data_IF_213755583358
#
_entry.id   IF_213755583358
#
_cell.length_a   1.000
_cell.length_b   1.000
_cell.length_c   1.000
_cell.angle_alpha   90.00
_cell.angle_beta   90.00
_cell.angle_gamma   90.00
#
_symmetry.space_group_name_H-M   'P 1'
#
loop_
_entity.id
_entity.type
_entity.pdbx_description
1 polymer ?
#
# COMPACT_ATOMS: atom_id res chain seq x y z
N UNK A 1 -16.49 1.31 -18.70
CA UNK A 1 -16.14 -0.19 -18.61
C UNK A 1 -15.64 0.23 -16.90
N UNK A 2 -16.85 -0.30 -15.99
CA UNK A 2 -16.92 -0.36 -14.82
C UNK A 2 -14.83 -1.15 -14.42
N UNK A 3 -13.98 -0.51 -14.05
CA UNK A 3 -12.86 -0.89 -13.63
C UNK A 3 -13.35 -1.46 -12.55
N UNK A 4 -13.58 -3.20 -12.17
CA UNK A 4 -13.40 -3.58 -11.34
C UNK A 4 -12.21 -4.29 -10.70
N UNK A 5 -11.21 -2.55 -9.67
CA UNK A 5 -10.71 -3.45 -8.98
C UNK A 5 -10.21 -4.00 -8.10
N UNK A 6 -9.64 -5.10 -7.80
CA UNK A 6 -9.61 -5.36 -6.50
C UNK A 6 -9.29 -4.24 -5.29
N UNK A 7 -9.87 -4.44 -4.13
CA UNK A 7 -9.57 -3.98 -2.98
C UNK A 7 -7.79 -4.21 -2.61
N UNK A 8 -6.82 -4.81 -3.03
CA UNK A 8 -5.98 -5.47 -3.12
C UNK A 8 -5.04 -4.91 -4.18
N UNK A 9 -5.62 -4.32 -5.13
CA UNK A 9 -4.99 -3.22 -6.03
C UNK A 9 -4.91 -2.18 -5.88
N UNK A 10 -6.68 -1.22 -4.93
CA UNK A 10 -6.30 -0.20 -4.85
C UNK A 10 -5.55 0.22 -3.94
N UNK A 11 -5.31 -0.98 -3.06
CA UNK A 11 -4.22 -0.51 -1.89
C UNK A 11 -2.67 -0.15 -2.50
N UNK A 12 -2.38 -1.51 -3.07
CA UNK A 12 -1.69 -1.10 -3.11
C UNK A 12 -0.95 0.07 -4.44
N UNK A 13 -1.92 0.15 -5.23
CA UNK A 13 -1.33 1.24 -6.16
C UNK A 13 -1.40 2.68 -5.14
N UNK A 14 -1.84 2.76 -4.37
CA UNK A 14 -2.05 4.21 -3.48
C UNK A 14 -0.45 3.87 -2.59
N UNK A 15 -0.54 2.79 -1.76
CA UNK A 15 0.91 2.51 -1.08
C UNK A 15 1.84 3.27 -1.83
N UNK A 16 1.76 2.45 -3.02
CA UNK A 16 3.09 2.57 -4.26
C UNK A 16 3.43 4.78 -4.94
N UNK A 17 1.81 5.00 -4.32
CA UNK A 17 1.57 6.44 -4.98
C UNK A 17 2.44 7.42 -3.82
N UNK A 18 1.74 7.20 -2.44
CA UNK A 18 1.69 7.87 -1.42
C UNK A 18 3.12 7.84 -1.14
N UNK A 19 3.67 6.41 -0.65
CA UNK A 19 5.49 6.50 -1.03
C UNK A 19 6.41 7.29 -1.90
N UNK A 20 5.89 7.54 -3.18
CA UNK A 20 6.84 7.97 -4.40
C UNK A 20 6.46 9.48 -3.72
N UNK A 21 5.19 10.24 -3.72
CA UNK A 21 4.64 11.46 -3.45
C UNK A 21 5.64 11.95 -2.20
N UNK A 22 6.12 10.89 -1.53
CA UNK A 22 6.86 11.45 -0.05
C UNK A 22 8.50 11.06 -0.16
N UNK A 23 8.79 10.85 -1.77
CA UNK A 23 10.01 10.56 -1.65
C UNK A 23 10.36 9.19 -1.04
N UNK A 24 9.32 8.36 -0.77
CA UNK A 24 10.13 7.26 0.09
C UNK A 24 10.24 5.83 -0.70
N UNK A 25 11.47 5.15 -0.48
CA UNK A 25 11.69 4.02 -1.44
C UNK A 25 10.92 2.93 -1.10
N UNK A 26 10.71 1.98 -1.63
CA UNK A 26 10.34 0.70 -0.78
C UNK A 26 10.94 0.28 0.30
N UNK A 27 12.28 -0.41 0.46
CA UNK A 27 12.74 -0.87 1.11
C UNK A 27 12.53 0.51 2.43
N UNK A 28 12.58 1.16 2.23
CA UNK A 28 12.32 2.34 3.72
C UNK A 28 11.33 2.14 4.37
N UNK A 29 10.11 1.98 3.32
CA UNK A 29 8.77 1.47 3.81
C UNK A 29 8.41 0.48 4.36
N UNK A 30 8.97 -0.36 3.67
CA UNK A 30 9.49 -1.97 4.51
C UNK A 30 9.75 -2.35 6.14
N UNK A 31 11.03 -1.47 6.20
CA UNK A 31 12.12 -1.43 7.32
C UNK A 31 11.20 -0.51 8.20
N UNK A 32 10.31 0.32 8.04
CA UNK A 32 9.91 1.40 9.09
C UNK A 32 8.41 0.69 9.66
N UNK A 33 7.58 -0.50 8.21
CA UNK A 33 6.64 -1.03 8.67
C UNK A 33 6.72 -2.43 9.97
N UNK A 34 7.98 -2.44 9.76
CA UNK A 34 8.46 -3.68 10.35
C UNK A 34 7.91 -5.05 9.64
N UNK A 35 8.70 -5.32 8.22
CA UNK A 35 8.23 -5.80 6.70
C UNK A 35 9.20 -6.59 6.65
N UNK A 36 9.24 -7.96 5.87
CA UNK A 36 10.61 -8.32 4.93
C UNK A 36 10.67 -8.05 4.19
N UNK A 37 11.60 -7.63 4.03
CA UNK A 37 12.72 -7.09 2.51
C UNK A 37 12.39 -7.81 1.24
N UNK A 38 11.64 -6.90 0.46
CA UNK A 38 10.38 -7.28 -0.64
C UNK A 38 9.07 -7.97 -0.54
N UNK A 39 8.30 -7.83 0.73
CA UNK A 39 7.44 -8.00 0.96
C UNK A 39 6.45 -7.50 0.34
N UNK A 40 6.07 -6.19 -0.07
CA UNK A 40 5.27 -5.18 -0.79
C UNK A 40 5.33 -5.65 -2.63
N UNK A 41 5.90 -5.91 -3.09
CA UNK A 41 6.75 -6.38 -4.22
C UNK A 41 6.32 -7.91 -4.56
N UNK A 42 6.71 -8.91 -3.76
CA UNK A 42 5.74 -9.92 -3.46
C UNK A 42 4.63 -10.24 -3.02
N UNK A 43 3.79 -9.10 -2.42
CA UNK A 43 2.54 -8.94 -2.42
C UNK A 43 1.28 -8.60 -3.18
N UNK A 44 2.17 -7.38 -3.83
CA UNK A 44 1.86 -6.84 -5.61
C UNK A 44 1.72 -8.38 -6.05
N UNK A 45 2.40 -8.75 -6.80
CA UNK A 45 2.83 -9.75 -7.72
C UNK A 45 1.76 -10.99 -7.18
N UNK A 46 1.82 -11.09 -6.11
CA UNK A 46 0.65 -12.42 -5.66
C UNK A 46 -1.15 -11.68 -5.55
N UNK A 47 -1.16 -10.81 -5.35
CA UNK A 47 -2.42 -10.10 -5.38
C UNK A 47 -3.22 -10.11 -4.18
N UNK A 48 -1.85 -10.20 -3.02
CA UNK A 48 -2.29 -10.89 -2.15
C UNK A 48 -2.69 -9.55 -1.09
N UNK A 49 -3.68 -9.58 0.09
CA UNK A 49 -3.85 -7.92 0.59
C UNK A 49 -3.62 -8.47 2.36
N UNK A 50 -2.61 -7.22 2.74
CA UNK A 50 -2.31 -7.23 3.72
C UNK A 50 -2.79 -7.71 5.11
N UNK A 51 -2.97 -7.70 6.44
CA UNK A 51 -3.23 -7.96 7.42
C UNK A 51 -3.54 -6.76 7.93
N UNK A 52 -4.63 -6.32 8.72
CA UNK A 52 -4.83 -5.27 9.75
C UNK A 52 -4.09 -4.37 10.22
N UNK A 53 -2.82 -5.23 10.71
CA UNK A 53 -1.91 -4.44 11.59
C UNK A 53 -0.89 -4.18 10.65
N UNK A 54 -0.48 -4.69 8.93
CA UNK A 54 0.13 -4.15 7.93
C UNK A 54 -0.61 -2.93 7.52
N UNK A 55 -1.30 -2.99 7.44
CA UNK A 55 -2.13 -1.40 6.88
C UNK A 55 -2.05 -0.46 7.85
N UNK A 56 -2.24 -1.07 9.15
CA UNK A 56 -2.40 0.17 10.18
C UNK A 56 -0.87 0.88 10.42
N UNK A 57 0.02 -0.02 9.95
CA UNK A 57 1.82 0.59 10.11
C UNK A 57 2.49 1.21 8.77
N UNK A 58 1.59 0.80 7.76
CA UNK A 58 1.86 1.34 6.28
C UNK A 58 1.41 2.96 6.54
N UNK A 59 -0.45 2.99 6.97
CA UNK A 59 -1.08 4.54 6.86
C UNK A 59 -0.31 5.07 7.84
N UNK A 60 0.24 4.63 9.30
CA UNK A 60 0.87 5.37 10.31
C UNK A 60 2.13 6.01 9.54
N UNK A 61 2.72 5.41 9.10
CA UNK A 61 4.47 5.80 8.48
C UNK A 61 4.33 6.83 7.39
N UNK A 62 2.89 6.60 6.44
CA UNK A 62 2.88 7.29 5.30
C UNK A 62 2.10 8.55 5.66
N UNK A 63 1.41 8.43 7.40
CA UNK A 63 1.02 9.54 7.74
C UNK A 63 -0.61 9.95 7.40
N UNK A 64 -1.30 8.82 6.71
CA UNK A 64 -2.55 9.01 5.92
C UNK A 64 -3.35 8.18 7.03
N UNK A 65 -4.55 8.56 6.51
CA UNK A 65 -6.05 7.82 7.80
C UNK A 65 -6.02 5.82 7.17
N UNK A 66 -6.71 5.08 7.50
CA UNK A 66 -7.06 4.12 6.87
C UNK A 66 -7.81 4.02 5.32
N UNK A 67 -8.80 4.81 5.65
CA UNK A 67 -9.92 5.00 4.08
C UNK A 67 -9.12 5.51 3.11
N UNK A 68 -7.37 6.36 3.07
CA UNK A 68 -6.86 7.09 2.12
C UNK A 68 -6.45 6.54 1.24
N UNK A 69 -5.73 4.72 1.86
CA UNK A 69 -5.34 3.47 1.30
C UNK A 69 -6.23 2.73 0.43
N UNK A 70 -7.62 3.06 0.07
CA UNK A 70 -8.98 2.41 -0.10
C UNK A 70 -9.84 3.27 -1.47
N UNK A 71 -9.19 4.48 -1.19
CA UNK A 71 -10.01 5.47 -2.44
C UNK A 71 -9.63 5.40 -3.77
N UNK A 72 -10.64 4.83 -4.61
CA UNK A 72 -10.06 4.25 -5.81
C UNK A 72 -9.95 6.05 -6.42
N UNK A 73 -8.97 6.31 -7.38
CA UNK A 73 -8.60 7.82 -8.23
C UNK A 73 -9.37 7.64 -9.42
N UNK A 74 -10.10 6.68 -9.94
CA UNK A 74 -10.12 6.50 -11.16
C UNK A 74 -11.68 6.57 -11.65
N UNK A 75 -12.33 6.79 -10.80
CA UNK A 75 -13.80 7.49 -11.27
C UNK A 75 -14.04 9.16 -11.34
#
# INVERSE_FOLDING_TARGET
MINNKLPSQVFWENVERYRKEKGISRAKLEDAAKLTKGYIGTAITAGSFPGQQIIQRIAHYLKLQYVDLFEDWDD
#
